data_IF_433856586921
#
_entry.id   IF_433856586921
#
_cell.length_a   1.000
_cell.length_b   1.000
_cell.length_c   1.000
_cell.angle_alpha   90.00
_cell.angle_beta   90.00
_cell.angle_gamma   90.00
#
_symmetry.space_group_name_H-M   'P 1'
#
loop_
_entity.id
_entity.type
_entity.pdbx_description
1 polymer ?
#
# COMPACT_ATOMS: atom_id res chain seq x y z
N UNK A 1 -1.00 2.52 10.65
CA UNK A 1 -1.58 2.01 11.73
C UNK A 1 -1.62 0.50 11.51
N UNK A 2 -0.66 -0.22 10.85
CA UNK A 2 -0.86 -1.89 10.82
C UNK A 2 0.17 -2.25 12.15
N UNK A 3 -0.38 -2.73 13.17
CA UNK A 3 0.22 -3.32 14.08
C UNK A 3 0.36 -4.94 13.74
N UNK A 4 1.95 -5.49 14.48
CA UNK A 4 1.40 -6.96 14.26
C UNK A 4 0.44 -7.38 15.08
N UNK A 5 0.18 -8.35 15.30
CA UNK A 5 -0.69 -8.79 16.76
C UNK A 5 0.06 -8.90 17.63
N UNK A 6 1.39 -9.61 17.41
CA UNK A 6 2.50 -9.60 18.80
C UNK A 6 2.83 -8.20 19.36
N UNK A 7 3.04 -7.02 18.35
CA UNK A 7 3.27 -5.74 18.86
C UNK A 7 1.93 -5.57 19.79
N UNK A 8 1.00 -5.97 18.98
CA UNK A 8 -0.76 -5.32 19.41
C UNK A 8 -0.93 -5.98 21.14
N UNK A 9 -0.40 -7.05 21.13
CA UNK A 9 -0.63 -8.06 22.39
C UNK A 9 0.79 -7.15 23.48
N UNK A 10 1.29 -6.91 22.91
CA UNK A 10 2.41 -6.28 24.03
C UNK A 10 2.48 -5.15 24.34
N UNK A 11 1.61 -3.93 23.65
CA UNK A 11 0.89 -2.59 23.79
C UNK A 11 -0.03 -2.75 24.79
N UNK A 12 -1.16 -3.83 24.39
CA UNK A 12 -2.44 -3.52 25.15
C UNK A 12 -1.89 -4.67 26.53
N UNK A 13 -1.01 -5.54 26.82
CA UNK A 13 -0.58 -5.53 28.02
C UNK A 13 0.15 -4.61 29.03
N UNK A 14 0.78 -3.83 28.24
CA UNK A 14 1.80 -2.75 28.61
C UNK A 14 1.04 -1.54 29.16
N UNK A 15 -0.12 -0.94 28.65
CA UNK A 15 -1.26 -0.14 28.74
C UNK A 15 -2.35 -0.80 29.61
N UNK A 16 -2.76 -2.09 29.84
CA UNK A 16 -3.53 -2.59 30.46
C UNK A 16 -4.87 -2.84 29.86
N UNK A 17 -5.13 -2.64 28.64
CA UNK A 17 -6.17 -2.66 27.71
C UNK A 17 -7.22 -4.41 28.30
N UNK A 18 -8.13 -4.42 28.50
CA UNK A 18 -9.00 -5.25 28.08
C UNK A 18 -8.74 -5.69 26.94
N UNK A 19 -8.96 -6.82 26.31
CA UNK A 19 -9.32 -7.35 24.98
C UNK A 19 -11.00 -6.90 24.87
N UNK A 20 -10.67 -6.80 23.42
CA UNK A 20 -12.37 -6.86 23.25
C UNK A 20 -12.53 -8.03 21.91
N UNK A 21 -13.06 -8.33 21.96
CA UNK A 21 -13.41 -9.62 21.42
C UNK A 21 -14.24 -9.24 19.56
N UNK A 22 -14.01 -7.78 19.84
CA UNK A 22 -14.07 -7.34 18.25
C UNK A 22 -13.05 -7.37 17.73
N UNK A 23 -13.66 -8.09 16.41
CA UNK A 23 -12.39 -8.13 15.08
C UNK A 23 -12.69 -7.25 13.89
N UNK A 24 -11.96 -6.53 13.49
CA UNK A 24 -12.31 -5.85 11.94
C UNK A 24 -11.33 -6.45 11.29
N UNK A 25 -11.83 -6.26 9.82
CA UNK A 25 -11.28 -6.91 8.55
C UNK A 25 -10.14 -6.13 7.93
N UNK A 26 -9.01 -6.39 7.25
CA UNK A 26 -8.02 -5.38 6.94
C UNK A 26 -7.08 -6.53 5.81
N UNK A 27 -7.68 -6.05 4.89
CA UNK A 27 -7.53 -6.47 3.16
C UNK A 27 -7.98 -8.14 3.54
N UNK A 28 -7.39 -9.23 3.76
CA UNK A 28 -8.19 -11.01 3.21
C UNK A 28 -7.87 -11.54 4.96
N UNK A 29 -7.95 -10.50 6.09
CA UNK A 29 -7.02 -10.53 7.34
C UNK A 29 -8.16 -10.37 7.97
N UNK A 30 -8.42 -11.59 8.98
CA UNK A 30 -9.40 -10.70 10.34
C UNK A 30 -8.17 -10.54 11.73
N UNK A 31 -8.68 -9.27 12.10
CA UNK A 31 -7.68 -8.71 12.81
C UNK A 31 -8.75 -8.21 14.34
N UNK A 32 -7.42 -7.88 15.59
CA UNK A 32 -8.19 -7.43 16.45
C UNK A 32 -8.54 -5.78 16.27
N UNK A 33 -9.90 -5.43 16.87
CA UNK A 33 -10.04 -4.30 16.42
C UNK A 33 -8.48 -3.07 17.48
N UNK A 34 -8.13 -3.08 17.05
CA UNK A 34 -6.94 -1.55 17.24
C UNK A 34 -7.65 -0.24 17.73
N UNK A 35 -8.84 0.48 17.23
CA UNK A 35 -9.20 1.46 17.27
C UNK A 35 -9.26 1.99 18.92
N UNK A 36 -9.52 0.99 20.10
CA UNK A 36 -9.10 1.85 21.36
C UNK A 36 -7.77 2.01 21.88
N UNK A 37 -6.84 1.19 21.32
CA UNK A 37 -5.37 1.44 21.73
C UNK A 37 -5.18 2.45 20.47
N UNK A 38 -5.36 2.48 19.65
CA UNK A 38 -5.18 4.31 18.57
C UNK A 38 -5.74 5.26 19.09
N UNK A 39 -6.66 5.32 19.74
CA UNK A 39 -7.71 6.29 20.65
C UNK A 39 -6.77 6.50 21.68
N UNK A 40 -6.43 5.67 22.38
CA UNK A 40 -5.35 6.11 23.75
C UNK A 40 -4.41 6.98 22.95
N UNK A 41 -3.55 6.15 22.03
CA UNK A 41 -2.22 6.40 21.83
C UNK A 41 -2.16 8.18 21.09
N UNK A 42 -3.67 8.67 20.71
CA UNK A 42 -3.79 9.86 19.91
C UNK A 42 -3.89 9.97 18.69
N UNK A 43 -3.66 9.03 17.92
CA UNK A 43 -3.76 8.61 16.39
C UNK A 43 -4.43 9.28 15.90
N UNK A 44 -4.36 10.29 14.80
CA UNK A 44 -5.96 11.07 14.47
C UNK A 44 -6.03 10.39 12.90
N UNK A 45 -5.99 9.39 12.55
CA UNK A 45 -5.86 8.76 11.22
C UNK A 45 -6.54 7.40 11.10
N UNK A 46 -7.54 7.09 10.43
CA UNK A 46 -8.32 6.30 10.64
C UNK A 46 -8.39 5.49 8.60
N UNK A 47 -8.00 4.39 8.44
CA UNK A 47 -8.04 4.02 7.42
C UNK A 47 -9.23 3.13 7.33
N UNK A 48 -9.96 3.27 6.03
CA UNK A 48 -10.93 2.36 5.17
C UNK A 48 -10.21 1.73 4.35
N UNK A 49 -10.83 -0.05 4.10
CA UNK A 49 -10.41 -0.62 3.31
C UNK A 49 -11.09 -1.34 2.80
N UNK A 50 -11.07 -1.46 1.17
CA UNK A 50 -11.82 -2.25 0.58
C UNK A 50 -12.37 -4.18 0.91
N UNK A 51 -13.36 -4.52 0.68
CA UNK A 51 -13.69 -5.43 1.69
C UNK A 51 -13.34 -6.56 0.97
N UNK A 52 -13.04 -8.13 1.05
CA UNK A 52 -12.35 -9.27 0.71
C UNK A 52 -13.92 -10.05 -0.21
N UNK A 53 -13.80 -10.65 -1.36
CA UNK A 53 -14.84 -11.16 -1.40
C UNK A 53 -14.82 -12.50 -0.55
N UNK A 54 -16.14 -13.17 -0.07
CA UNK A 54 -16.31 -14.00 0.88
C UNK A 54 -15.66 -15.56 0.54
N UNK A 55 -15.36 -15.79 -0.24
CA UNK A 55 -15.03 -16.98 -0.59
C UNK A 55 -13.09 -16.72 -0.17
N UNK A 56 -12.67 -15.89 0.46
CA UNK A 56 -11.18 -15.53 0.33
C UNK A 56 -11.07 -14.66 2.34
N UNK A 57 -12.11 -15.09 2.75
CA UNK A 57 -11.83 -14.27 4.11
C UNK A 57 -10.96 -15.62 5.33
N UNK A 58 -10.15 -14.79 5.95
CA UNK A 58 -9.66 -15.42 6.83
C UNK A 58 -9.59 -15.05 7.69
N UNK A 59 -9.87 -16.23 8.77
CA UNK A 59 -10.11 -15.81 10.29
C UNK A 59 -9.56 -15.35 11.22
N UNK A 60 -8.08 -15.44 10.92
CA UNK A 60 -6.79 -15.47 11.90
C UNK A 60 -5.38 -15.49 11.46
N UNK A 61 -4.88 -14.19 11.73
CA UNK A 61 -3.36 -14.48 11.48
C UNK A 61 -2.58 -14.75 12.75
N UNK A 62 -2.54 -16.07 13.26
CA UNK A 62 -2.01 -16.89 14.27
C UNK A 62 -0.94 -18.13 13.97
N UNK A 63 -0.83 -18.78 15.13
CA UNK A 63 -0.49 -20.14 15.18
C UNK A 63 -1.20 -21.16 14.36
N UNK A 64 -2.65 -21.40 14.15
CA UNK A 64 -3.43 -21.85 13.26
C UNK A 64 -3.60 -21.30 11.40
N UNK A 65 -3.07 -20.48 11.30
CA UNK A 65 -2.64 -19.71 9.98
C UNK A 65 -2.43 -21.10 8.79
N UNK A 66 -3.29 -20.85 8.16
CA UNK A 66 -3.12 -22.32 6.78
C UNK A 66 -2.99 -21.52 5.29
N UNK A 67 -1.84 -21.50 5.02
CA UNK A 67 -1.94 -21.51 3.79
C UNK A 67 -2.79 -20.99 2.72
N UNK A 68 -3.18 -20.26 1.72
CA UNK A 68 -4.09 -19.90 0.67
C UNK A 68 -3.68 -19.54 -0.74
N UNK A 69 -4.67 -19.95 -1.40
CA UNK A 69 -4.37 -18.69 -2.27
C UNK A 69 -5.66 -17.89 -2.90
N UNK A 70 -5.03 -16.72 -3.25
CA UNK A 70 -6.44 -15.58 -3.13
C UNK A 70 -6.75 -15.53 -5.09
N UNK A 71 -7.69 -14.69 -5.10
CA UNK A 71 -8.40 -14.50 -5.79
C UNK A 71 -6.95 -13.82 -7.53
N UNK A 72 -6.18 -13.05 -6.81
CA UNK A 72 -4.66 -13.24 -8.02
C UNK A 72 -4.33 -14.09 -8.22
N UNK A 73 -4.49 -15.56 -7.65
CA UNK A 73 -3.21 -16.95 -7.44
C UNK A 73 -2.29 -16.83 -6.93
N UNK A 74 -1.99 -15.43 -5.86
CA UNK A 74 -0.96 -15.46 -4.97
C UNK A 74 -1.39 -16.76 -3.71
N UNK A 75 0.28 -17.01 -3.39
CA UNK A 75 0.09 -17.58 -2.53
C UNK A 75 0.19 -16.93 -1.15
N UNK A 76 -0.56 -17.24 0.10
CA UNK A 76 -0.46 -16.37 1.34
C UNK A 76 0.01 -17.68 2.25
N UNK A 77 1.21 -17.11 2.80
CA UNK A 77 2.12 -17.94 3.84
C UNK A 77 2.30 -17.14 5.00
N UNK A 78 2.63 -17.97 6.14
CA UNK A 78 3.47 -17.64 7.14
C UNK A 78 4.79 -17.87 7.75
N UNK A 79 5.74 -17.06 7.14
CA UNK A 79 7.09 -17.67 7.24
C UNK A 79 8.30 -16.85 8.65
N UNK A 80 8.20 -17.69 9.39
CA UNK A 80 9.20 -17.42 10.35
C UNK A 80 8.12 -15.98 11.41
N UNK A 81 6.99 -16.19 11.66
CA UNK A 81 6.13 -14.84 12.18
C UNK A 81 5.43 -13.80 11.15
N UNK A 82 6.32 -13.66 10.14
CA UNK A 82 5.94 -12.65 9.19
C UNK A 82 5.08 -13.04 8.06
N UNK A 83 4.62 -12.14 7.10
CA UNK A 83 3.51 -13.01 6.59
C UNK A 83 3.79 -12.56 5.27
N UNK A 84 3.88 -13.51 4.11
CA UNK A 84 4.35 -13.54 2.82
C UNK A 84 3.51 -13.73 1.87
N UNK A 85 3.94 -13.07 0.58
CA UNK A 85 2.75 -13.26 -0.68
C UNK A 85 3.98 -13.87 -1.74
N UNK A 86 3.43 -15.01 -2.21
CA UNK A 86 4.46 -15.91 -3.39
C UNK A 86 3.65 -16.23 -4.32
N UNK A 87 3.71 -17.19 -4.82
CA UNK A 87 3.44 -18.46 -5.86
C UNK A 87 3.40 -18.14 -7.45
N UNK A 88 3.93 -16.35 -7.43
CA UNK A 88 4.36 -16.05 -8.72
C UNK A 88 3.30 -16.80 -10.00
N UNK A 89 2.16 -16.96 -10.38
CA UNK A 89 1.29 -17.28 -11.06
C UNK A 89 1.28 -17.18 -12.17
N UNK A 90 2.31 -15.41 -13.11
CA UNK A 90 2.71 -15.66 -14.15
C UNK A 90 3.92 -16.02 -14.67
N UNK A 91 4.50 -16.46 -13.73
CA UNK A 91 5.80 -16.72 -13.74
C UNK A 91 6.29 -17.31 -15.55
N UNK A 92 5.30 -18.23 -16.15
CA UNK A 92 5.63 -18.47 -17.00
C UNK A 92 4.81 -17.86 -18.09
N UNK A 93 5.03 -16.39 -18.11
CA UNK A 93 4.27 -15.27 -19.23
C UNK A 93 5.31 -15.05 -20.43
N UNK A 94 4.73 -15.95 -21.51
CA UNK A 94 5.65 -15.62 -22.45
C UNK A 94 4.93 -15.26 -24.25
N UNK A 95 3.63 -14.92 -23.87
CA UNK A 95 2.75 -14.41 -24.92
C UNK A 95 1.85 -13.48 -24.33
N UNK A 96 1.40 -12.55 -25.33
CA UNK A 96 0.03 -12.02 -24.79
C UNK A 96 -1.46 -13.12 -24.95
N UNK A 97 -1.55 -14.13 -25.49
CA UNK A 97 -2.57 -14.99 -24.94
C UNK A 97 -2.46 -15.54 -23.56
N UNK A 98 -1.41 -15.72 -22.40
CA UNK A 98 -1.22 -15.65 -21.43
C UNK A 98 -2.05 -14.60 -20.67
N UNK A 99 -1.70 -13.64 -20.76
CA UNK A 99 -2.29 -12.30 -20.20
C UNK A 99 -4.03 -12.71 -20.65
N UNK A 100 -4.08 -12.62 -21.42
CA UNK A 100 -5.70 -12.70 -21.89
C UNK A 100 -6.36 -13.64 -21.14
N UNK A 101 -5.82 -14.87 -21.14
CA UNK A 101 -6.39 -15.96 -20.44
C UNK A 101 -6.11 -16.08 -18.64
N UNK A 102 -5.50 -15.67 -18.28
CA UNK A 102 -5.74 -15.18 -16.59
C UNK A 102 -6.73 -15.04 -16.19
N UNK A 103 -7.11 -15.31 -15.15
CA UNK A 103 -8.73 -15.34 -14.67
C UNK A 103 -8.09 -14.41 -13.66
N UNK A 104 -8.41 -12.86 -13.78
CA UNK A 104 -8.03 -11.38 -13.50
C UNK A 104 -9.51 -11.68 -12.30
N UNK A 105 -9.11 -10.60 -10.97
CA UNK A 105 -9.79 -10.81 -9.91
C UNK A 105 -10.80 -9.78 -10.70
N UNK A 106 -12.51 -9.89 -10.57
CA UNK A 106 -13.36 -8.79 -10.69
C UNK A 106 -13.21 -7.84 -9.71
N UNK A 107 -13.18 -6.42 -10.11
CA UNK A 107 -12.95 -5.53 -8.99
C UNK A 107 -14.75 -4.84 -8.62
N UNK A 108 -15.98 -5.37 -9.50
CA UNK A 108 -16.46 -4.98 -8.94
C UNK A 108 -17.67 -5.72 -8.22
N UNK A 109 -17.49 -6.67 -7.51
CA UNK A 109 -18.28 -7.95 -7.19
C UNK A 109 -18.85 -6.45 -6.05
N UNK A 110 -20.33 -7.11 -5.50
CA UNK A 110 -20.83 -6.52 -4.44
C UNK A 110 -20.35 -6.47 -2.71
N UNK A 111 -19.68 -7.80 -2.94
CA UNK A 111 -19.24 -8.02 -1.68
C UNK A 111 -17.80 -7.03 -1.15
N UNK A 112 -17.31 -6.43 -2.38
CA UNK A 112 -16.39 -5.71 -1.73
C UNK A 112 -16.43 -4.07 -0.92
N UNK A 113 -17.63 -3.95 -1.79
CA UNK A 113 -18.35 -2.59 -0.39
C UNK A 113 -19.56 -2.40 0.64
N UNK A 114 -19.71 -3.83 0.98
CA UNK A 114 -20.65 -4.24 1.73
C UNK A 114 -20.50 -3.44 2.96
N UNK A 115 -21.47 -2.16 3.19
CA UNK A 115 -20.85 -1.97 4.65
C UNK A 115 -19.91 -0.79 4.51
N UNK A 116 -19.75 -0.20 3.73
CA UNK A 116 -18.32 0.50 3.54
C UNK A 116 -18.46 1.72 3.37
N UNK A 117 -19.61 2.26 2.79
CA UNK A 117 -19.91 3.61 2.68
C UNK A 117 -20.75 3.99 4.16
N UNK A 118 -21.65 3.27 4.65
CA UNK A 118 -21.85 3.54 6.09
C UNK A 118 -21.13 3.79 7.48
N UNK A 119 -20.14 2.94 7.02
CA UNK A 119 -18.80 3.08 8.01
C UNK A 119 -17.66 4.24 7.48
N UNK A 120 -17.47 4.48 6.43
CA UNK A 120 -16.88 5.73 5.96
C UNK A 120 -18.03 7.27 6.57
N UNK A 121 -18.96 6.87 6.17
CA UNK A 121 -19.97 8.04 6.24
C UNK A 121 -20.34 8.42 8.28
N UNK A 122 -19.94 7.53 8.96
CA UNK A 122 -20.06 6.95 10.63
C UNK A 122 -18.91 8.29 11.19
N UNK A 123 -17.78 7.40 10.23
CA UNK A 123 -16.32 8.20 10.62
C UNK A 123 -16.58 9.54 10.76
N UNK A 124 -16.73 9.60 9.43
CA UNK A 124 -16.36 11.26 9.30
C UNK A 124 -17.59 12.16 9.45
N UNK A 125 -18.68 11.79 10.22
CA UNK A 125 -19.94 12.87 10.81
C UNK A 125 -20.08 12.44 12.60
N UNK A 126 -19.29 11.61 12.96
CA UNK A 126 -19.14 11.38 14.27
C UNK A 126 -17.97 11.43 14.76
N UNK A 127 -16.70 11.55 14.19
CA UNK A 127 -14.97 11.62 14.64
C UNK A 127 -14.60 12.91 14.22
N UNK A 128 -13.46 13.27 14.86
CA UNK A 128 -12.55 14.36 14.15
C UNK A 128 -11.32 13.40 13.55
N UNK A 129 -11.22 12.41 12.97
CA UNK A 129 -9.82 11.54 12.37
C UNK A 129 -10.11 11.81 11.02
N UNK A 130 -9.26 12.26 10.57
CA UNK A 130 -8.39 12.07 8.65
C UNK A 130 -8.30 10.72 8.68
N UNK A 131 -9.21 10.52 7.25
CA UNK A 131 -9.47 9.27 6.62
C UNK A 131 -9.17 8.96 5.48
N UNK A 132 -8.54 8.15 5.72
CA UNK A 132 -7.10 7.33 4.72
C UNK A 132 -7.97 6.04 3.77
N UNK A 133 -8.43 6.17 2.33
CA UNK A 133 -9.08 5.00 1.90
C UNK A 133 -7.06 4.66 1.34
N UNK A 134 -7.40 3.25 2.08
CA UNK A 134 -6.29 2.35 1.94
C UNK A 134 -5.99 1.53 0.21
N UNK A 135 -5.30 1.86 -0.15
CA UNK A 135 -4.90 0.67 -1.38
C UNK A 135 -5.87 -0.34 -1.26
N UNK A 136 -6.26 -0.27 -2.37
CA UNK A 136 -7.60 -1.62 -2.65
C UNK A 136 -6.60 -2.71 -2.96
N UNK A 137 -5.65 -2.84 -3.17
CA UNK A 137 -4.85 -4.11 -2.87
C UNK A 137 -3.42 -4.41 -2.55
N UNK A 138 -2.74 -5.35 -3.11
CA UNK A 138 -1.41 -5.37 -2.19
C UNK A 138 -0.58 -4.16 -2.97
N UNK A 139 -0.67 -3.45 -3.68
CA UNK A 139 0.42 -2.55 -4.02
C UNK A 139 -0.44 -1.97 -5.67
N UNK A 140 0.39 -1.22 -6.41
CA UNK A 140 0.08 -0.92 -7.76
C UNK A 140 0.98 -1.76 -8.87
N UNK A 141 1.00 -1.18 -10.06
CA UNK A 141 1.17 -2.11 -11.11
C UNK A 141 2.62 -2.94 -11.31
N UNK A 142 3.88 -1.78 -10.49
CA UNK A 142 4.85 -2.43 -10.17
C UNK A 142 4.78 -3.46 -9.07
N UNK A 143 4.59 -3.10 -8.00
CA UNK A 143 4.55 -4.05 -7.04
C UNK A 143 3.64 -5.39 -7.53
N UNK A 144 2.72 -5.21 -7.98
CA UNK A 144 1.55 -6.69 -8.40
C UNK A 144 2.41 -7.32 -9.52
N UNK A 145 3.18 -6.29 -10.51
CA UNK A 145 4.20 -7.53 -11.84
C UNK A 145 4.98 -7.86 -11.02
N UNK A 146 6.00 -7.75 -9.45
CA UNK A 146 6.75 -8.26 -8.93
C UNK A 146 6.43 -9.86 -8.41
N UNK A 147 4.85 -9.90 -7.58
CA UNK A 147 3.93 -10.73 -7.15
C UNK A 147 3.72 -12.27 -8.29
N UNK A 148 2.59 -11.51 -9.15
CA UNK A 148 2.63 -12.44 -10.30
C UNK A 148 3.56 -12.89 -11.18
N UNK A 149 4.87 -12.03 -11.32
CA UNK A 149 5.78 -13.18 -12.50
C UNK A 149 6.96 -13.05 -11.74
N UNK A 150 6.99 -12.83 -10.78
CA UNK A 150 8.40 -12.76 -9.97
C UNK A 150 9.49 -11.69 -10.18
N UNK A 151 10.23 -11.57 -8.87
CA UNK A 151 10.92 -10.12 -9.24
C UNK A 151 12.30 -9.95 -10.43
N UNK A 152 12.60 -11.32 -10.35
CA UNK A 152 14.04 -11.60 -11.78
C UNK A 152 12.91 -11.41 -12.76
N UNK A 153 11.60 -11.91 -13.45
CA UNK A 153 11.28 -11.76 -14.39
C UNK A 153 10.94 -10.39 -14.75
N UNK A 154 10.21 -9.61 -13.55
CA UNK A 154 9.55 -8.30 -13.76
C UNK A 154 11.02 -7.91 -14.78
N UNK A 155 11.87 -7.62 -13.58
CA UNK A 155 13.30 -6.62 -13.76
C UNK A 155 13.31 -7.01 -15.27
N UNK A 156 13.53 -8.22 -16.18
CA UNK A 156 14.26 -8.78 -17.52
C UNK A 156 12.94 -8.27 -18.04
N UNK A 157 11.78 -8.65 -18.40
CA UNK A 157 10.78 -8.05 -18.78
C UNK A 157 11.25 -6.47 -19.46
N UNK A 158 11.72 -5.63 -18.12
CA UNK A 158 12.02 -4.42 -18.73
C UNK A 158 13.04 -3.69 -19.59
N UNK A 159 13.83 -4.74 -19.74
CA UNK A 159 14.71 -4.49 -20.95
C UNK A 159 14.53 -5.72 -22.05
N UNK A 160 14.13 -6.69 -21.65
CA UNK A 160 14.80 -7.81 -22.97
C UNK A 160 13.00 -8.38 -23.87
N UNK A 161 11.82 -7.78 -22.78
CA UNK A 161 10.36 -8.26 -23.63
C UNK A 161 9.55 -6.95 -23.25
N UNK A 162 10.24 -5.86 -23.40
CA UNK A 162 9.68 -4.61 -23.28
C UNK A 162 7.98 -4.43 -23.76
N UNK A 163 7.85 -5.15 -25.02
CA UNK A 163 6.14 -4.75 -25.89
C UNK A 163 5.36 -5.86 -25.02
N UNK A 164 5.86 -7.09 -24.51
CA UNK A 164 4.78 -7.95 -23.68
C UNK A 164 5.04 -7.39 -22.23
N UNK A 165 5.89 -6.77 -21.66
CA UNK A 165 5.83 -6.17 -20.70
C UNK A 165 4.90 -5.17 -20.09
N UNK A 166 4.84 -4.41 -21.39
CA UNK A 166 3.83 -3.23 -21.68
C UNK A 166 2.23 -3.60 -21.41
N UNK A 167 1.86 -4.64 -22.22
CA UNK A 167 0.75 -5.34 -22.69
C UNK A 167 0.23 -6.02 -21.62
N UNK A 168 1.11 -6.18 -20.69
CA UNK A 168 0.75 -7.33 -19.19
C UNK A 168 0.63 -5.83 -18.94
N UNK A 169 0.95 -4.88 -18.25
CA UNK A 169 1.62 -4.00 -17.41
C UNK A 169 0.20 -2.80 -17.36
N UNK A 170 -0.43 -3.00 -18.82
CA UNK A 170 -1.52 -2.16 -19.25
C UNK A 170 -3.13 -3.15 -18.76
N UNK A 171 -3.20 -4.20 -18.91
CA UNK A 171 -4.06 -4.87 -18.71
C UNK A 171 -4.39 -5.17 -16.86
N UNK A 172 -2.90 -5.46 -16.13
CA UNK A 172 -3.41 -5.32 -15.03
C UNK A 172 -3.55 -3.68 -14.28
N UNK A 173 -2.49 -2.70 -14.65
CA UNK A 173 -3.42 -1.26 -14.45
C UNK A 173 -4.93 -0.68 -15.12
N UNK A 174 -5.45 -1.22 -15.81
CA UNK A 174 -6.84 -1.47 -15.86
C UNK A 174 -8.24 -1.90 -15.02
N UNK A 175 -7.34 -3.68 -14.49
CA UNK A 175 -8.33 -4.26 -13.56
C UNK A 175 -7.79 -3.06 -11.79
N UNK A 176 -6.77 -2.95 -11.53
CA UNK A 176 -6.59 -2.09 -10.76
C UNK A 176 -7.02 -0.44 -10.53
N UNK A 177 -7.32 0.29 -11.81
CA UNK A 177 -8.58 1.17 -11.87
C UNK A 177 -9.75 0.92 -11.68
N UNK A 178 -10.24 -0.23 -12.19
CA UNK A 178 -11.59 -0.75 -11.51
C UNK A 178 -11.62 -0.59 -10.22
N UNK A 179 -10.94 -1.35 -9.42
CA UNK A 179 -10.24 -1.09 -7.77
C UNK A 179 -10.69 -0.37 -7.35
N UNK A 180 -9.94 0.66 -7.54
CA UNK A 180 -10.16 2.52 -7.12
C UNK A 180 -11.36 2.55 -7.52
N UNK A 181 -11.77 2.38 -8.60
CA UNK A 181 -13.27 3.28 -9.15
C UNK A 181 -14.26 2.46 -8.14
N UNK A 182 -14.41 1.47 -7.59
CA UNK A 182 -15.64 1.03 -6.46
C UNK A 182 -15.11 1.42 -5.43
N UNK A 183 -13.83 1.81 -4.75
CA UNK A 183 -13.79 1.78 -3.89
C UNK A 183 -14.12 3.58 -3.44
N UNK A 184 -13.92 4.08 -4.83
CA UNK A 184 -14.06 5.52 -4.51
C UNK A 184 -15.37 6.16 -4.54
N UNK A 185 -16.25 5.44 -5.28
CA UNK A 185 -17.62 5.24 -5.57
C UNK A 185 -18.27 5.62 -3.83
N UNK A 186 -18.02 4.46 -3.21
CA UNK A 186 -18.22 4.67 -1.78
C UNK A 186 -17.53 5.70 -0.62
N UNK A 187 -16.11 5.31 -0.48
CA UNK A 187 -15.95 6.46 0.39
C UNK A 187 -15.03 7.40 -0.14
N UNK A 188 -15.46 7.94 -1.53
CA UNK A 188 -14.49 9.24 -2.01
C UNK A 188 -14.80 10.26 -1.44
N UNK A 189 -16.21 10.75 -0.97
CA UNK A 189 -16.47 11.87 -0.34
C UNK A 189 -16.20 12.12 0.93
N UNK A 190 -15.85 10.80 2.04
CA UNK A 190 -15.58 10.96 3.15
C UNK A 190 -13.81 11.12 3.27
N UNK A 191 -13.18 10.68 2.54
CA UNK A 191 -11.99 10.46 2.53
C UNK A 191 -11.08 11.70 2.41
N UNK A 192 -9.83 12.27 2.90
CA UNK A 192 -9.16 13.28 3.07
C UNK A 192 -7.75 12.53 1.99
N UNK A 193 -7.21 11.88 2.18
CA UNK A 193 -6.10 10.77 1.59
C UNK A 193 -6.63 9.51 0.67
N UNK A 194 -5.82 8.82 -0.40
CA UNK A 194 -6.07 7.64 -0.99
C UNK A 194 -4.33 7.28 -0.84
N UNK A 195 -4.40 6.29 -0.24
CA UNK A 195 -3.09 5.71 -0.79
C UNK A 195 -2.89 4.46 -2.38
N UNK A 196 -1.84 4.80 -2.46
CA UNK A 196 -1.08 3.84 -3.61
C UNK A 196 -0.06 3.42 -3.06
N UNK A 197 0.87 2.30 -3.33
CA UNK A 197 2.10 1.88 -3.06
C UNK A 197 2.69 1.05 -4.40
N UNK A 198 4.14 1.42 -3.85
CA UNK A 198 4.57 1.08 -5.45
C UNK A 198 6.43 1.17 -4.64
N UNK A 199 7.12 -0.12 -4.44
CA UNK A 199 8.35 0.23 -4.28
C UNK A 199 9.54 -0.09 -5.24
N UNK A 200 9.79 1.16 -5.51
CA UNK A 200 10.77 1.93 -6.68
C UNK A 200 12.46 1.91 -6.17
N UNK A 201 12.55 1.34 -4.92
CA UNK A 201 14.17 1.86 -4.54
C UNK A 201 14.23 0.42 -3.71
N UNK A 202 16.01 0.40 -3.86
CA UNK A 202 16.35 -0.43 -2.75
C UNK A 202 17.52 0.58 -1.92
N UNK A 203 17.87 -0.29 -0.90
CA UNK A 203 18.88 0.61 -0.27
C UNK A 203 19.60 1.38 -0.59
N UNK A 204 20.31 1.15 -1.82
CA UNK A 204 21.23 1.79 -2.32
C UNK A 204 21.24 2.62 -3.81
N UNK A 205 19.62 3.28 -3.74
CA UNK A 205 19.19 3.86 -4.89
C UNK A 205 18.05 3.24 -5.59
N UNK A 206 17.58 3.74 -6.87
CA UNK A 206 16.15 3.46 -7.89
C UNK A 206 16.77 1.23 -8.20
N UNK A 207 15.63 0.41 -8.16
CA UNK A 207 15.17 -0.64 -8.26
C UNK A 207 15.33 -0.96 -9.25
N UNK A 208 15.39 -0.11 -10.23
CA UNK A 208 15.51 0.05 -12.13
C UNK A 208 16.17 1.18 -12.28
N UNK A 209 16.16 1.65 -13.84
CA UNK A 209 16.42 2.57 -14.50
C UNK A 209 15.38 3.79 -14.05
N UNK A 210 15.26 4.96 -13.85
CA UNK A 210 14.41 6.02 -13.67
C UNK A 210 14.21 6.30 -15.02
N UNK A 211 14.51 6.49 -16.16
CA UNK A 211 14.00 6.50 -17.84
C UNK A 211 12.80 5.44 -17.82
N UNK A 212 12.97 3.97 -17.50
CA UNK A 212 11.94 3.66 -17.66
C UNK A 212 10.24 3.73 -16.85
N UNK A 213 11.10 4.27 -15.51
CA UNK A 213 9.48 4.68 -15.16
C UNK A 213 8.99 5.83 -16.05
N UNK A 214 9.97 6.94 -16.46
CA UNK A 214 9.33 7.92 -17.26
C UNK A 214 8.83 7.67 -18.60
N UNK A 215 9.31 6.43 -19.52
CA UNK A 215 8.31 6.82 -20.48
C UNK A 215 7.53 5.35 -20.21
N UNK A 216 7.72 4.74 -19.23
CA UNK A 216 6.73 3.33 -19.03
C UNK A 216 5.60 3.71 -17.86
N UNK A 217 6.33 3.97 -16.77
CA UNK A 217 5.49 3.49 -15.62
C UNK A 217 4.65 5.08 -15.23
N UNK A 218 5.12 6.21 -15.55
CA UNK A 218 4.42 7.16 -15.35
C UNK A 218 2.91 7.54 -16.12
N UNK A 219 2.91 6.82 -17.25
CA UNK A 219 1.17 7.32 -17.62
C UNK A 219 0.30 6.83 -17.14
N UNK A 220 0.42 5.67 -16.53
CA UNK A 220 -0.21 4.43 -15.48
C UNK A 220 -0.67 5.39 -14.72
N UNK A 221 0.54 5.69 -13.51
CA UNK A 221 0.21 6.58 -12.55
C UNK A 221 -0.62 7.66 -12.86
N UNK A 222 0.12 8.74 -13.28
CA UNK A 222 -0.53 9.74 -13.96
C UNK A 222 -2.67 9.46 -14.28
N UNK A 223 -2.82 8.32 -15.38
CA UNK A 223 -4.27 7.81 -15.35
C UNK A 223 -4.85 7.56 -14.85
N UNK A 224 -4.38 6.68 -14.03
CA UNK A 224 -4.88 6.20 -12.32
C UNK A 224 -5.53 7.54 -11.19
N UNK A 225 -4.57 8.31 -11.28
CA UNK A 225 -4.20 9.55 -10.46
C UNK A 225 -5.50 10.42 -10.86
N UNK A 226 -5.54 10.95 -12.32
CA UNK A 226 -6.56 11.55 -12.85
C UNK A 226 -8.14 10.74 -12.54
N UNK A 227 -8.17 9.80 -12.78
CA UNK A 227 -9.43 9.24 -12.24
C UNK A 227 -9.72 9.48 -10.87
N UNK A 228 -8.98 8.65 -10.14
CA UNK A 228 -9.21 9.12 -8.57
C UNK A 228 -9.45 11.19 -8.70
N UNK A 229 -8.68 11.98 -9.37
CA UNK A 229 -8.96 13.22 -8.95
C UNK A 229 -10.32 13.49 -9.58
N UNK A 230 -10.49 12.79 -10.67
CA UNK A 230 -12.30 13.10 -11.13
C UNK A 230 -13.05 12.95 -10.80
N UNK A 231 -13.44 11.72 -9.59
CA UNK A 231 -14.28 11.17 -8.76
C UNK A 231 -14.10 11.95 -7.48
N UNK A 232 -12.79 12.24 -6.82
CA UNK A 232 -12.78 13.05 -5.33
C UNK A 232 -11.36 14.09 -5.98
N UNK A 233 -12.07 14.86 -6.12
CA UNK A 233 -10.82 16.06 -6.35
C UNK A 233 -10.16 16.87 -5.01
N UNK A 234 -10.89 16.26 -4.26
CA UNK A 234 -10.15 17.29 -2.86
C UNK A 234 -8.87 16.33 -2.51
N UNK A 235 -9.33 14.80 -2.63
CA UNK A 235 -8.21 13.88 -2.02
C UNK A 235 -6.88 14.14 -2.15
N UNK A 236 -5.73 13.68 -1.40
CA UNK A 236 -4.68 13.49 -1.63
C UNK A 236 -4.06 12.55 -1.91
N UNK A 237 -3.33 12.12 -2.79
CA UNK A 237 -2.58 11.62 -2.89
C UNK A 237 -1.32 11.10 -2.69
N UNK A 238 -1.53 9.76 -1.63
CA UNK A 238 0.11 9.29 -1.00
C UNK A 238 0.52 8.27 -1.68
N UNK A 239 1.77 8.61 -2.42
CA UNK A 239 2.71 7.13 -2.06
C UNK A 239 3.15 6.41 -1.00
N UNK A 240 3.15 5.37 -1.00
CA UNK A 240 3.76 4.63 -0.10
C UNK A 240 5.05 3.43 -1.05
N UNK A 241 6.26 3.93 -1.08
CA UNK A 241 7.32 3.62 -1.53
C UNK A 241 8.40 3.77 -0.84
N UNK A 242 8.83 2.20 -0.39
CA UNK A 242 10.25 1.90 0.23
C UNK A 242 11.51 2.36 -0.52
N UNK A 243 12.59 2.51 0.37
CA UNK A 243 14.10 2.77 -0.76
C UNK A 243 14.51 4.32 -0.82
N UNK A 244 15.83 4.23 -1.45
CA UNK A 244 15.99 5.34 -1.85
C UNK A 244 15.69 5.55 -2.85
N UNK A 245 14.67 6.37 -3.21
CA UNK A 245 14.28 6.40 -4.17
C UNK A 245 13.93 8.58 -4.40
N UNK A 246 14.98 9.03 -4.05
CA UNK A 246 15.48 10.35 -4.65
C UNK A 246 15.30 10.81 -5.91
N UNK A 247 15.64 9.84 -6.57
CA UNK A 247 15.91 10.24 -8.26
C UNK A 247 14.17 10.14 -9.13
N UNK A 248 13.26 9.39 -8.55
CA UNK A 248 12.05 9.34 -9.10
C UNK A 248 10.92 10.74 -8.44
N UNK A 249 11.41 11.30 -7.49
CA UNK A 249 10.74 12.23 -6.92
C UNK A 249 10.08 13.27 -7.60
N UNK A 250 11.13 13.91 -8.65
CA UNK A 250 10.56 15.09 -9.45
C UNK A 250 9.23 14.30 -11.10
N UNK A 251 9.37 12.85 -10.98
CA UNK A 251 8.75 12.34 -12.02
C UNK A 251 7.19 11.83 -10.97
N UNK A 252 7.43 11.37 -10.00
CA UNK A 252 6.04 11.47 -9.07
C UNK A 252 5.82 12.77 -8.86
N UNK A 253 6.17 14.05 -8.57
CA UNK A 253 5.51 15.17 -8.44
C UNK A 253 4.65 15.14 -9.65
N UNK A 254 5.56 15.12 -10.86
CA UNK A 254 5.07 15.61 -12.41
C UNK A 254 3.27 14.82 -12.63
N UNK A 255 3.81 13.49 -12.15
CA UNK A 255 2.59 12.23 -12.22
C UNK A 255 1.33 13.01 -11.69
N UNK A 256 0.90 13.16 -10.35
CA UNK A 256 0.38 13.93 -9.26
C UNK A 256 0.21 13.51 -8.01
N UNK A 257 1.52 12.84 -7.47
CA UNK A 257 1.47 12.54 -6.28
C UNK A 257 1.40 13.71 -5.02
N UNK A 258 0.38 13.83 -4.10
CA UNK A 258 0.54 14.64 -3.16
C UNK A 258 0.96 14.59 -2.17
N UNK A 259 1.84 13.51 -1.56
CA UNK A 259 2.33 12.65 -0.07
C UNK A 259 3.36 11.39 -0.41
N UNK A 260 4.69 11.80 0.00
CA UNK A 260 5.56 10.23 0.34
C UNK A 260 5.65 9.96 1.36
N UNK A 261 5.56 8.59 1.52
CA UNK A 261 5.60 7.96 2.95
C UNK A 261 5.93 6.33 2.42
N UNK A 262 7.01 5.89 3.27
CA UNK A 262 7.53 6.71 4.19
C UNK A 262 8.95 7.15 3.96
N UNK A 263 9.47 8.02 4.62
CA UNK A 263 10.91 8.69 4.50
C UNK A 263 11.80 7.87 5.03
N UNK A 264 12.79 6.93 4.74
CA UNK A 264 13.51 6.12 5.04
C UNK A 264 14.72 6.96 5.13
N UNK A 265 15.06 7.82 6.20
CA UNK A 265 15.81 9.32 6.48
C UNK A 265 17.68 8.55 6.65
N UNK A 266 17.77 7.02 6.73
CA UNK A 266 19.52 6.51 7.06
C UNK A 266 19.73 6.12 5.88
N UNK A 267 19.01 6.01 4.33
CA UNK A 267 19.19 5.73 2.80
C UNK A 267 19.80 6.92 2.10
N UNK A 268 20.60 6.87 0.98
CA UNK A 268 21.73 7.51 0.10
C UNK A 268 20.70 8.46 -0.30
N UNK A 269 20.70 9.77 -0.36
CA UNK A 269 19.72 10.86 -0.71
C UNK A 269 18.38 11.38 -0.25
N UNK A 270 18.16 10.21 0.43
CA UNK A 270 16.58 10.18 1.90
C UNK A 270 16.56 11.19 2.95
N UNK A 271 17.83 11.99 3.23
CA UNK A 271 17.73 13.26 3.80
C UNK A 271 16.87 13.95 3.74
N UNK A 272 15.51 14.12 5.31
CA UNK A 272 14.61 14.83 5.52
C UNK A 272 14.81 16.31 5.37
N UNK A 273 15.96 17.08 5.59
CA UNK A 273 16.20 18.13 5.30
C UNK A 273 16.32 19.08 4.22
N UNK A 274 17.12 17.83 3.19
CA UNK A 274 17.35 17.69 2.01
C UNK A 274 16.10 17.75 0.95
N UNK A 275 15.43 16.78 1.21
CA UNK A 275 14.29 16.57 1.09
C UNK A 275 13.09 17.80 0.58
N UNK A 276 13.08 18.25 1.70
CA UNK A 276 12.46 19.12 2.20
C UNK A 276 12.45 20.22 1.42
N UNK A 277 13.97 21.07 1.26
CA UNK A 277 14.48 21.78 0.58
C UNK A 277 14.43 21.73 -0.74
N UNK A 278 14.35 20.44 -1.33
CA UNK A 278 14.63 20.57 -2.78
C UNK A 278 12.70 20.22 -3.16
N UNK A 279 12.25 20.10 -2.51
CA UNK A 279 10.82 19.15 -2.86
C UNK A 279 9.49 19.40 -2.19
N UNK A 280 9.99 20.01 -0.85
CA UNK A 280 8.66 20.29 -0.21
C UNK A 280 7.71 21.47 -0.08
N UNK A 281 7.64 22.48 -1.46
CA UNK A 281 6.92 22.96 -2.00
C UNK A 281 5.73 22.56 -2.83
N UNK A 282 6.01 21.48 -3.25
CA UNK A 282 5.24 20.41 -4.53
C UNK A 282 4.73 18.87 -3.79
N UNK A 283 5.49 18.45 -2.87
CA UNK A 283 5.61 17.26 -1.88
C UNK A 283 5.83 17.42 -0.85
N UNK A 284 4.48 16.65 0.15
CA UNK A 284 4.68 16.40 1.41
C UNK A 284 5.34 15.13 2.03
N UNK A 285 6.03 15.22 2.76
CA UNK A 285 6.56 14.11 3.25
C UNK A 285 5.97 13.31 4.89
N UNK A 286 5.77 11.93 4.70
CA UNK A 286 5.59 11.71 6.13
C UNK A 286 6.21 10.42 6.22
N UNK A 287 6.38 10.30 7.55
CA UNK A 287 8.00 9.57 8.21
C UNK A 287 8.60 10.12 8.28
N UNK A 288 10.29 9.65 8.07
CA UNK A 288 11.44 10.26 8.59
C UNK A 288 12.02 9.87 9.64
N UNK A 289 11.25 9.06 10.33
CA UNK A 289 12.10 8.36 11.84
C UNK A 289 12.60 7.11 11.41
N UNK A 290 14.13 7.12 11.87
CA UNK A 290 14.89 6.14 11.97
C UNK A 290 14.73 4.71 12.29
N UNK A 291 13.84 3.60 11.61
CA UNK A 291 13.16 2.58 12.19
C UNK A 291 14.31 1.24 12.91
N UNK A 292 15.36 1.66 11.83
CA UNK A 292 16.44 0.22 12.23
C UNK A 292 17.43 0.35 13.28
N UNK A 293 17.63 2.35 13.40
CA UNK A 293 18.75 2.06 14.86
C UNK A 293 17.72 2.82 15.41
N UNK A 294 16.93 3.87 15.32
CA UNK A 294 16.74 4.83 16.24
C UNK A 294 15.97 4.28 17.06
N UNK A 295 14.26 3.40 16.47
CA UNK A 295 13.49 3.06 17.22
C UNK A 295 13.66 1.39 17.58
N UNK A 296 14.29 0.82 16.77
CA UNK A 296 14.89 -0.75 17.10
C UNK A 296 16.06 -0.78 18.31
N UNK A 297 16.99 0.40 18.89
CA UNK A 297 18.38 0.14 18.98
C UNK A 297 18.86 1.57 20.58
N UNK A 298 17.77 2.63 19.80
CA UNK A 298 18.12 3.39 20.30
C UNK A 298 17.41 3.74 21.85
N UNK A 299 18.04 4.57 22.56
CA UNK A 299 16.82 4.96 23.79
C UNK A 299 16.35 6.05 23.95
N UNK A 300 15.27 6.45 25.11
CA UNK A 300 14.33 7.66 25.01
C UNK A 300 15.23 8.83 24.68
N UNK A 301 16.00 9.07 25.25
CA UNK A 301 16.70 10.42 24.27
C UNK A 301 17.00 10.47 23.33
N UNK A 302 17.40 9.16 22.67
CA UNK A 302 17.42 9.09 21.02
C UNK A 302 16.20 9.35 20.22
N UNK A 303 15.69 8.37 20.54
CA UNK A 303 13.51 9.07 19.64
C UNK A 303 13.57 10.37 20.09
N UNK A 304 13.88 10.51 21.17
CA UNK A 304 13.11 11.95 21.41
C UNK A 304 13.65 12.87 20.94
N UNK A 305 15.10 13.15 20.61
CA UNK A 305 15.84 13.68 19.55
C UNK A 305 15.75 13.41 18.46
N UNK A 306 15.14 12.97 17.69
CA UNK A 306 14.62 11.93 16.25
C UNK A 306 13.34 12.59 15.73
N UNK A 307 12.72 12.96 16.51
CA UNK A 307 11.20 13.34 16.44
C UNK A 307 11.15 14.51 16.74
N UNK A 308 12.10 15.53 16.98
CA UNK A 308 11.79 16.88 17.05
C UNK A 308 12.85 17.49 16.06
#
# INVERSE_FOLDING_TARGET
NHLTENLYKLLKDYFGFKETDRRTLVGFYSTPDYNPLLDYLGTDMRFLHLRPVDSFIMNEIGPSFQPFIDEWGLKHELLSGYYNLGGEPLAHLERQSDIEKYPWPDPYKAERITGLREEAEQLYNFTEYSLVGHRPVYGNAWEMSRFLLGMEKTLLMTVKEKILFEAFFDKMSNVLDGFYDVFLNEVGPFIQIIEMAEDLGTNNGPMFNPKFYKEVMWRYHRRTIEKIKKKAPHVKIMLHCDGAIRRFIPDLIDAGFDILNPVESDLIGMDPAELKRDFGKDLVFMGGVDVKKILTKGNRRDIQREIR
#
